data_IF_732051449387
#
_entry.id   IF_732051449387
#
_cell.length_a   1.000
_cell.length_b   1.000
_cell.length_c   1.000
_cell.angle_alpha   90.00
_cell.angle_beta   90.00
_cell.angle_gamma   90.00
#
_symmetry.space_group_name_H-M   'P 1'
#
loop_
_entity.id
_entity.type
_entity.pdbx_description
1 polymer ?
#
# COMPACT_ATOMS: atom_id res chain seq x y z
N UNK A 1 82.98 -51.20 -50.77
CA UNK A 1 81.51 -51.00 -51.11
C UNK A 1 80.19 -51.62 -51.22
N UNK A 2 79.55 -51.92 -49.50
CA UNK A 2 78.42 -52.72 -50.21
C UNK A 2 77.45 -51.56 -49.70
N UNK A 3 76.04 -51.40 -50.46
CA UNK A 3 75.28 -50.60 -50.21
C UNK A 3 73.71 -51.07 -48.98
N UNK A 4 73.59 -50.38 -48.63
CA UNK A 4 72.82 -50.73 -47.35
C UNK A 4 71.08 -50.06 -47.83
N UNK A 5 70.31 -51.27 -47.65
CA UNK A 5 68.71 -50.94 -47.84
C UNK A 5 68.58 -50.12 -46.83
N UNK A 6 66.87 -49.42 -47.01
CA UNK A 6 66.10 -48.48 -46.36
C UNK A 6 65.37 -49.59 -45.31
N UNK A 7 64.73 -48.98 -43.94
CA UNK A 7 64.02 -49.78 -43.14
C UNK A 7 62.48 -48.80 -42.98
N UNK A 8 61.42 -49.41 -43.48
CA UNK A 8 60.05 -49.17 -43.99
C UNK A 8 59.47 -48.58 -42.57
N UNK A 9 59.22 -47.21 -42.36
CA UNK A 9 58.57 -46.57 -41.50
C UNK A 9 56.96 -47.12 -41.63
N UNK A 10 56.60 -47.72 -40.62
CA UNK A 10 54.75 -48.28 -39.80
C UNK A 10 54.25 -47.02 -39.49
N UNK A 11 53.38 -46.37 -39.93
CA UNK A 11 52.52 -45.25 -39.22
C UNK A 11 51.12 -46.07 -38.76
N UNK A 12 51.12 -46.16 -37.21
CA UNK A 12 49.85 -45.96 -36.80
C UNK A 12 49.18 -45.26 -36.52
N UNK A 13 47.57 -44.82 -37.28
CA UNK A 13 46.99 -43.80 -37.06
C UNK A 13 46.22 -44.65 -35.45
N UNK A 14 45.92 -43.29 -34.78
CA UNK A 14 45.28 -43.84 -33.33
C UNK A 14 43.77 -42.47 -33.50
N UNK A 15 42.68 -43.34 -33.62
CA UNK A 15 41.19 -43.18 -33.67
C UNK A 15 41.09 -41.87 -33.46
N UNK A 16 39.60 -41.21 -34.20
CA UNK A 16 39.33 -40.06 -34.29
C UNK A 16 37.98 -40.37 -34.18
N UNK A 17 37.62 -41.33 -32.87
CA UNK A 17 36.27 -41.44 -32.08
C UNK A 17 35.93 -41.28 -31.18
N UNK A 18 36.87 -40.87 -30.05
CA UNK A 18 36.64 -39.82 -28.89
C UNK A 18 36.02 -38.44 -28.50
N UNK A 19 36.09 -37.80 -29.60
CA UNK A 19 35.64 -36.77 -29.92
C UNK A 19 34.35 -36.51 -30.25
N UNK A 20 33.80 -37.26 -30.79
CA UNK A 20 32.30 -36.99 -31.23
C UNK A 20 31.21 -37.47 -29.90
N UNK A 21 31.51 -38.28 -29.07
CA UNK A 21 30.73 -38.68 -27.72
C UNK A 21 30.65 -37.89 -26.37
N UNK A 22 31.91 -37.02 -26.40
CA UNK A 22 31.90 -35.64 -25.25
C UNK A 22 30.43 -35.08 -25.56
N UNK A 23 30.52 -34.24 -26.94
CA UNK A 23 28.97 -33.70 -27.69
C UNK A 23 27.94 -34.10 -27.74
N UNK A 24 27.52 -35.07 -27.74
CA UNK A 24 26.67 -35.83 -27.71
C UNK A 24 25.84 -35.80 -26.04
N UNK A 25 26.76 -35.93 -24.99
CA UNK A 25 25.80 -35.93 -23.77
C UNK A 25 25.96 -34.68 -23.33
N UNK A 26 26.85 -33.66 -23.43
CA UNK A 26 26.15 -32.28 -23.27
C UNK A 26 25.08 -31.75 -24.24
N UNK A 27 24.73 -32.18 -25.30
CA UNK A 27 23.65 -31.86 -25.73
C UNK A 27 22.03 -32.54 -25.49
N UNK A 28 22.73 -33.81 -24.84
CA UNK A 28 21.44 -34.51 -24.21
C UNK A 28 20.90 -33.67 -23.13
N UNK A 29 22.25 -33.14 -22.09
CA UNK A 29 21.65 -32.62 -20.95
C UNK A 29 21.34 -31.43 -20.79
N UNK A 30 21.88 -30.26 -22.17
CA UNK A 30 21.26 -29.00 -23.04
C UNK A 30 19.85 -29.29 -22.87
N UNK A 31 19.44 -30.41 -23.62
CA UNK A 31 17.69 -30.73 -23.95
C UNK A 31 16.85 -30.91 -23.22
N UNK A 32 17.79 -31.71 -21.72
CA UNK A 32 16.67 -32.26 -20.09
C UNK A 32 16.46 -31.56 -19.91
N UNK A 33 17.61 -30.77 -19.37
CA UNK A 33 17.44 -29.15 -18.81
C UNK A 33 16.33 -27.88 -19.44
N UNK A 34 16.40 -27.84 -20.89
CA UNK A 34 15.23 -27.02 -21.65
C UNK A 34 14.06 -27.91 -21.24
N UNK A 35 14.08 -28.90 -21.45
CA UNK A 35 12.84 -29.68 -21.20
C UNK A 35 12.28 -29.66 -19.65
N UNK A 36 12.90 -29.57 -18.94
CA UNK A 36 12.62 -29.96 -17.23
C UNK A 36 12.45 -28.05 -16.89
N UNK A 37 12.85 -26.79 -17.56
CA UNK A 37 12.53 -25.56 -17.53
C UNK A 37 11.18 -25.33 -18.01
N UNK A 38 11.05 -26.21 -19.18
CA UNK A 38 9.61 -25.81 -19.98
C UNK A 38 8.59 -26.55 -19.29
N UNK A 39 8.91 -27.70 -18.59
CA UNK A 39 8.18 -28.65 -17.55
C UNK A 39 7.47 -27.80 -16.17
N UNK A 40 8.98 -27.41 -15.56
CA UNK A 40 8.36 -26.17 -15.26
C UNK A 40 7.54 -25.01 -14.96
N UNK A 41 7.79 -23.92 -16.08
CA UNK A 41 6.99 -23.36 -16.80
C UNK A 41 5.78 -23.53 -17.23
N UNK A 42 5.70 -24.95 -18.00
CA UNK A 42 4.21 -25.29 -17.93
C UNK A 42 3.68 -25.83 -16.63
N UNK A 43 4.22 -26.18 -15.82
CA UNK A 43 3.14 -26.16 -14.61
C UNK A 43 2.98 -25.01 -13.48
N UNK A 44 3.33 -23.89 -14.22
CA UNK A 44 3.44 -22.69 -13.94
C UNK A 44 2.61 -22.41 -14.61
N UNK A 45 1.74 -22.57 -15.40
CA UNK A 45 0.30 -22.26 -16.10
C UNK A 45 -0.67 -21.98 -15.10
N UNK A 46 -0.62 -21.14 -14.26
CA UNK A 46 -1.25 -20.45 -13.46
C UNK A 46 -3.09 -20.88 -13.63
N UNK A 47 -3.88 -21.71 -13.33
CA UNK A 47 -5.57 -21.40 -13.73
C UNK A 47 -5.27 -19.95 -13.82
N UNK A 48 -6.21 -19.23 -15.39
CA UNK A 48 -6.20 -18.51 -14.99
C UNK A 48 -7.74 -18.44 -14.38
N UNK A 49 -7.77 -18.70 -13.12
CA UNK A 49 -9.19 -18.48 -12.30
C UNK A 49 -9.60 -17.11 -12.52
N UNK A 50 -10.96 -16.77 -12.87
CA UNK A 50 -11.62 -15.81 -13.08
C UNK A 50 -11.46 -15.20 -11.55
N UNK A 51 -11.24 -14.23 -11.00
CA UNK A 51 -11.44 -13.30 -10.22
C UNK A 51 -12.65 -13.20 -9.75
N UNK A 52 -13.37 -13.66 -8.87
CA UNK A 52 -14.60 -13.55 -8.17
C UNK A 52 -15.14 -12.09 -8.30
N UNK A 53 -16.25 -11.94 -8.62
CA UNK A 53 -17.22 -10.37 -8.36
C UNK A 53 -17.27 -10.89 -7.24
N UNK A 54 -17.15 -9.26 -6.22
CA UNK A 54 -17.10 -9.40 -4.75
C UNK A 54 -18.90 -8.82 -4.88
N UNK A 55 -19.63 -9.08 -5.68
CA UNK A 55 -20.76 -7.94 -5.24
C UNK A 55 -21.84 -9.17 -6.09
N UNK A 56 -22.88 -8.90 -5.76
CA UNK A 56 -23.97 -9.97 -6.67
C UNK A 56 -24.25 -9.34 -7.43
N UNK A 57 -24.60 -10.33 -9.29
CA UNK A 57 -25.18 -9.78 -10.18
C UNK A 57 -26.75 -8.86 -10.26
N UNK A 58 -27.70 -9.64 -9.25
CA UNK A 58 -29.13 -9.45 -8.82
C UNK A 58 -29.30 -9.55 -7.33
N UNK A 59 -30.04 -8.32 -6.86
CA UNK A 59 -30.47 -8.60 -5.46
C UNK A 59 -29.30 -8.88 -4.35
N UNK A 60 -30.00 -8.82 -2.94
CA UNK A 60 -28.95 -8.49 -2.04
C UNK A 60 -29.59 -9.58 -0.35
N UNK A 61 -28.22 -9.32 0.10
CA UNK A 61 -28.13 -10.21 1.22
C UNK A 61 -29.22 -9.85 2.56
N UNK A 62 -29.85 -10.31 2.84
CA UNK A 62 -30.36 -10.20 4.14
C UNK A 62 -29.74 -10.72 5.30
N UNK A 63 -29.05 -9.77 6.44
CA UNK A 63 -28.47 -10.31 7.45
C UNK A 63 -29.32 -10.04 8.74
N UNK A 64 -29.54 -11.12 9.05
CA UNK A 64 -30.12 -11.47 10.66
C UNK A 64 -29.62 -11.84 11.69
N UNK A 65 -29.66 -11.75 13.11
CA UNK A 65 -29.23 -11.57 14.69
C UNK A 65 -29.63 -13.40 14.94
N UNK A 66 -29.27 -13.38 15.84
CA UNK A 66 -29.91 -14.70 16.33
C UNK A 66 -31.56 -14.87 16.78
N UNK A 67 -32.34 -13.45 17.24
CA UNK A 67 -33.70 -13.24 17.77
C UNK A 67 -34.51 -13.44 16.10
N UNK A 68 -34.00 -13.35 15.23
CA UNK A 68 -34.06 -13.29 13.11
C UNK A 68 -34.40 -11.85 13.08
N UNK A 69 -33.98 -10.97 13.58
CA UNK A 69 -34.10 -9.49 13.52
C UNK A 69 -33.19 -9.28 12.18
N UNK A 70 -33.03 -8.28 11.46
CA UNK A 70 -32.56 -7.74 10.35
C UNK A 70 -31.92 -6.61 10.96
N UNK A 71 -29.91 -7.31 10.59
CA UNK A 71 -29.31 -6.12 10.70
C UNK A 71 -28.17 -5.35 9.80
N UNK A 72 -28.48 -5.99 8.72
CA UNK A 72 -27.78 -5.34 7.29
C UNK A 72 -28.91 -6.02 6.40
N UNK A 73 -28.81 -5.06 4.93
CA UNK A 73 -28.95 -5.69 3.62
C UNK A 73 -27.47 -5.19 3.02
N UNK A 74 -27.21 -6.22 1.85
CA UNK A 74 -26.03 -5.54 1.16
C UNK A 74 -26.07 -6.61 0.16
N UNK A 75 -25.54 -5.86 -1.22
CA UNK A 75 -25.05 -6.67 -2.71
C UNK A 75 -24.06 -7.15 -2.75
N UNK A 76 -22.99 -6.71 -1.15
CA UNK A 76 -21.61 -7.51 -1.54
C UNK A 76 -21.92 -8.78 -0.89
N UNK A 77 -20.76 -10.15 -1.75
CA UNK A 77 -21.15 -11.34 -1.04
C UNK A 77 -20.74 -11.66 0.21
N UNK A 78 -21.54 -11.97 0.45
CA UNK A 78 -21.09 -12.64 1.95
C UNK A 78 -20.52 -14.56 2.20
N UNK A 79 -19.77 -14.79 2.85
CA UNK A 79 -19.10 -16.05 3.39
C UNK A 79 -19.29 -15.73 5.01
N UNK A 80 -19.34 -17.32 5.55
CA UNK A 80 -19.09 -17.72 7.11
C UNK A 80 -17.33 -16.76 7.12
N UNK A 81 -17.37 -16.28 8.50
CA UNK A 81 -16.57 -15.76 8.83
C UNK A 81 -16.06 -14.20 8.40
N UNK A 82 -17.34 -13.49 7.62
CA UNK A 82 -17.02 -12.32 7.59
C UNK A 82 -18.29 -11.87 8.55
N UNK A 83 -17.78 -10.90 8.98
CA UNK A 83 -17.98 -9.60 10.03
C UNK A 83 -19.19 -8.27 9.54
N UNK A 84 -19.67 -8.04 10.80
CA UNK A 84 -20.73 -6.39 10.45
C UNK A 84 -20.60 -5.88 11.63
N UNK A 85 -19.97 -4.27 12.04
CA UNK A 85 -19.56 -3.43 12.88
C UNK A 85 -21.08 -2.93 12.42
N UNK A 86 -22.39 -3.08 13.62
CA UNK A 86 -23.11 -2.30 12.88
C UNK A 86 -23.17 -0.33 13.37
N UNK A 87 -24.02 0.57 13.77
CA UNK A 87 -23.81 1.64 13.70
C UNK A 87 -23.89 2.12 15.16
N UNK A 88 -24.35 0.85 16.36
CA UNK A 88 -24.49 0.85 17.57
C UNK A 88 -23.11 0.24 18.60
N UNK A 89 -22.11 0.26 17.68
CA UNK A 89 -20.79 -0.49 18.07
C UNK A 89 -20.75 -2.22 18.31
N UNK A 90 -22.23 -3.33 17.70
CA UNK A 90 -21.99 -3.97 18.27
C UNK A 90 -21.32 -5.07 16.87
N UNK A 91 -20.49 -5.75 17.23
CA UNK A 91 -20.08 -6.47 16.13
C UNK A 91 -20.56 -7.92 16.23
N UNK A 92 -21.34 -8.41 14.85
CA UNK A 92 -21.30 -9.70 14.38
C UNK A 92 -20.91 -10.46 13.85
N UNK A 93 -20.83 -11.83 13.84
CA UNK A 93 -19.83 -12.51 12.83
C UNK A 93 -21.17 -13.46 12.37
N UNK A 94 -21.01 -13.37 10.32
CA UNK A 94 -21.81 -14.09 9.74
C UNK A 94 -21.27 -15.82 10.12
N UNK A 95 -22.33 -16.82 10.41
CA UNK A 95 -21.99 -18.08 10.63
C UNK A 95 -22.36 -18.90 9.95
N UNK A 96 -23.88 -19.02 9.01
CA UNK A 96 -24.40 -19.82 7.89
C UNK A 96 -25.30 -18.52 7.36
N UNK A 97 -25.11 -18.68 5.65
CA UNK A 97 -26.00 -18.52 4.74
C UNK A 97 -26.65 -19.30 4.21
N UNK A 98 -27.89 -18.87 4.02
CA UNK A 98 -28.76 -19.68 3.40
C UNK A 98 -30.00 -19.33 2.42
N UNK A 99 -29.44 -19.63 1.16
CA UNK A 99 -29.80 -18.72 0.16
C UNK A 99 -29.56 -17.11 0.17
N UNK A 100 -30.14 -16.25 0.03
CA UNK A 100 -30.31 -15.04 0.53
C UNK A 100 -30.11 -14.05 1.93
N UNK A 101 -30.54 -15.36 2.88
CA UNK A 101 -30.03 -14.65 4.25
C UNK A 101 -29.27 -15.34 4.67
N UNK A 102 -28.15 -14.56 5.35
CA UNK A 102 -27.08 -14.61 6.33
C UNK A 102 -27.79 -14.20 7.70
N UNK A 103 -27.48 -15.93 8.52
CA UNK A 103 -27.31 -14.96 10.11
C UNK A 103 -26.16 -15.41 10.62
N UNK A 104 -25.78 -14.39 11.45
CA UNK A 104 -24.79 -13.94 12.64
C UNK A 104 -25.11 -13.71 13.81
N UNK A 105 -24.00 -14.11 14.59
CA UNK A 105 -24.00 -14.24 16.29
C UNK A 105 -23.49 -12.62 17.12
N UNK A 106 -23.32 -12.48 17.66
CA UNK A 106 -23.09 -11.17 18.44
C UNK A 106 -21.97 -12.18 18.97
N UNK A 107 -20.93 -11.26 18.53
CA UNK A 107 -19.50 -11.15 19.08
C UNK A 107 -19.00 -10.31 20.52
N UNK A 108 -19.29 -9.05 20.28
CA UNK A 108 -19.17 -7.99 21.34
C UNK A 108 -19.62 -6.56 20.76
N UNK A 109 -19.14 -5.95 21.75
CA UNK A 109 -19.58 -4.38 21.71
C UNK A 109 -17.91 -4.00 21.78
N UNK A 110 -18.05 -2.87 20.95
CA UNK A 110 -16.56 -1.99 20.07
C UNK A 110 -16.31 -0.88 20.95
N UNK A 111 -15.81 -0.33 21.63
CA UNK A 111 -15.48 0.54 22.13
C UNK A 111 -14.66 1.49 21.18
N UNK A 112 -15.29 2.49 20.09
CA UNK A 112 -14.46 3.61 19.54
C UNK A 112 -13.38 4.33 20.03
N UNK A 113 -12.44 4.37 19.97
CA UNK A 113 -11.56 5.71 20.28
C UNK A 113 -12.41 6.99 20.21
N UNK A 114 -12.22 7.45 21.04
CA UNK A 114 -12.64 9.24 21.19
C UNK A 114 -14.25 9.20 21.88
N UNK A 115 -14.67 7.57 22.29
CA UNK A 115 -15.93 7.33 22.53
C UNK A 115 -15.43 7.47 24.46
N UNK A 116 -14.96 8.12 24.92
CA UNK A 116 -14.39 8.54 26.76
C UNK A 116 -16.41 8.99 27.02
N UNK A 117 -16.83 7.93 27.11
CA UNK A 117 -18.16 7.98 28.19
C UNK A 117 -17.91 8.89 29.13
N UNK A 118 -18.68 9.81 29.28
CA UNK A 118 -18.54 10.95 30.54
C UNK A 118 -19.50 9.55 31.68
N UNK A 119 -18.71 8.63 31.88
CA UNK A 119 -19.46 8.22 33.90
C UNK A 119 -19.07 8.82 34.39
N UNK A 120 -19.97 9.47 34.86
CA UNK A 120 -20.19 10.53 35.91
C UNK A 120 -19.43 9.92 37.32
N UNK A 121 -18.69 9.88 37.98
CA UNK A 121 -17.74 9.62 38.80
C UNK A 121 -18.35 9.82 40.12
N UNK A 122 -18.76 8.28 40.53
CA UNK A 122 -19.18 7.23 41.65
C UNK A 122 -18.37 6.34 42.04
N UNK A 123 -17.67 6.02 43.05
CA UNK A 123 -17.23 4.86 43.68
C UNK A 123 -16.33 4.13 42.69
N UNK A 124 -15.43 3.54 43.09
CA UNK A 124 -14.58 3.42 44.80
C UNK A 124 -12.98 2.35 44.43
N UNK A 125 -11.92 3.34 44.85
CA UNK A 125 -10.87 2.70 44.25
C UNK A 125 -10.08 1.31 44.59
N UNK A 126 -11.06 0.11 44.44
CA UNK A 126 -10.13 -1.16 45.27
C UNK A 126 -11.16 -2.32 44.44
N UNK A 127 -10.85 -2.58 43.17
CA UNK A 127 -10.42 -3.56 42.15
C UNK A 127 -9.61 -3.70 41.17
N UNK A 128 -8.43 -3.96 41.62
CA UNK A 128 -7.35 -4.44 40.32
C UNK A 128 -7.64 -5.52 40.18
N UNK A 129 -7.63 -5.95 39.09
CA UNK A 129 -7.26 -7.36 38.35
C UNK A 129 -8.48 -7.69 37.19
N UNK A 130 -8.39 -7.19 36.35
CA UNK A 130 -8.90 -7.84 34.75
C UNK A 130 -8.09 -7.10 33.77
N UNK A 131 -7.89 -7.83 32.89
CA UNK A 131 -6.47 -7.58 31.66
C UNK A 131 -7.14 -6.87 30.76
N UNK A 132 -6.95 -5.48 30.95
CA UNK A 132 -7.27 -4.50 30.04
C UNK A 132 -5.54 -4.86 28.67
N UNK A 133 -6.44 -4.83 27.50
CA UNK A 133 -5.48 -5.10 26.59
C UNK A 133 -5.18 -3.51 26.36
N UNK A 134 -3.99 -2.56 26.51
CA UNK A 134 -3.99 -0.95 26.34
C UNK A 134 -3.97 -1.13 24.59
N UNK A 135 -5.26 -0.65 24.16
CA UNK A 135 -4.88 -0.44 22.76
C UNK A 135 -4.03 0.76 23.00
N UNK A 136 -2.48 1.36 23.05
CA UNK A 136 -2.17 2.39 22.62
C UNK A 136 -1.81 2.69 21.44
N UNK A 137 -2.58 2.84 20.70
CA UNK A 137 -2.48 3.83 19.17
C UNK A 137 -1.78 5.22 18.95
N UNK A 138 -0.92 5.10 19.32
CA UNK A 138 -0.30 6.20 18.61
C UNK A 138 0.21 6.24 17.04
N UNK A 139 -0.21 6.26 16.65
CA UNK A 139 -0.02 6.77 15.08
C UNK A 139 0.15 8.19 15.06
N UNK A 140 1.48 8.57 15.06
CA UNK A 140 1.34 10.33 15.41
C UNK A 140 2.74 10.28 13.91
N UNK A 141 1.89 10.12 12.50
CA UNK A 141 2.70 10.48 11.75
C UNK A 141 2.52 11.67 11.70
N UNK A 142 3.59 12.47 12.55
CA UNK A 142 3.89 14.36 12.10
C UNK A 142 3.87 14.75 10.31
N UNK A 143 4.14 13.67 9.74
CA UNK A 143 4.46 14.33 7.90
C UNK A 143 3.83 13.82 7.01
N UNK A 144 2.20 13.93 7.17
CA UNK A 144 1.32 13.45 6.07
C UNK A 144 1.12 14.65 5.37
N UNK A 145 1.69 15.29 4.56
CA UNK A 145 1.34 16.37 3.52
C UNK A 145 0.47 16.03 2.20
N UNK A 146 0.39 14.75 1.59
CA UNK A 146 0.19 13.69 1.05
C UNK A 146 -1.05 14.39 0.45
N UNK A 147 -1.78 14.05 -0.69
CA UNK A 147 -3.17 14.50 -1.21
C UNK A 147 -3.77 13.69 -0.68
N UNK A 148 -5.32 13.47 -0.75
CA UNK A 148 -5.77 12.57 -0.73
C UNK A 148 -6.56 11.53 -2.38
N UNK A 149 -6.15 10.66 -1.87
CA UNK A 149 -6.60 9.84 -3.82
C UNK A 149 -8.19 9.25 -3.56
N UNK A 150 -8.70 9.76 -4.71
CA UNK A 150 -10.23 9.17 -4.45
C UNK A 150 -10.26 8.46 -5.62
N UNK A 151 -10.97 7.52 -6.11
CA UNK A 151 -11.20 6.59 -7.33
C UNK A 151 -12.01 5.61 -7.26
N UNK A 152 -12.77 4.94 -8.41
CA UNK A 152 -13.83 4.35 -8.69
C UNK A 152 -13.19 3.05 -8.89
N UNK A 153 -13.38 1.98 -8.53
CA UNK A 153 -13.12 0.96 -9.05
C UNK A 153 -14.33 0.29 -10.12
N UNK A 154 -15.36 0.86 -9.74
CA UNK A 154 -16.87 0.73 -10.70
C UNK A 154 -17.41 2.21 -10.77
N UNK A 155 -16.74 2.85 -11.66
CA UNK A 155 -16.78 4.21 -11.94
C UNK A 155 -18.23 4.01 -13.19
N UNK A 156 -18.53 3.02 -13.50
CA UNK A 156 -19.87 3.26 -14.07
C UNK A 156 -21.33 3.20 -12.95
N UNK A 157 -21.02 3.06 -12.10
CA UNK A 157 -22.52 3.09 -10.95
C UNK A 157 -23.03 4.18 -10.84
N UNK A 158 -24.52 4.08 -10.60
CA UNK A 158 -25.53 4.91 -11.62
C UNK A 158 -26.07 5.13 -10.67
N UNK A 159 -27.01 6.12 -10.46
CA UNK A 159 -28.36 6.00 -9.30
C UNK A 159 -29.62 6.36 -9.98
N UNK A 160 -30.68 4.74 -9.77
CA UNK A 160 -31.72 5.15 -10.92
C UNK A 160 -33.12 6.09 -10.43
N UNK A 161 -32.89 6.81 -9.41
CA UNK A 161 -33.73 8.21 -9.43
C UNK A 161 -33.69 9.08 -9.82
N UNK A 162 -32.35 9.49 -9.63
CA UNK A 162 -31.76 10.38 -10.57
C UNK A 162 -31.27 10.75 -12.30
N UNK A 163 -30.98 9.10 -12.13
CA UNK A 163 -30.21 9.23 -13.94
C UNK A 163 -31.02 7.89 -14.05
N UNK A 164 -31.88 7.06 -13.94
CA UNK A 164 -32.73 6.27 -14.88
C UNK A 164 -32.27 4.94 -15.36
N UNK A 165 -31.07 4.90 -14.58
CA UNK A 165 -30.14 3.33 -15.21
C UNK A 165 -29.64 3.28 -13.65
N UNK A 166 -29.15 1.65 -13.39
CA UNK A 166 -28.22 1.95 -12.17
C UNK A 166 -26.81 1.42 -12.88
N UNK A 167 -25.92 1.46 -14.13
CA UNK A 167 -24.83 1.64 -14.48
C UNK A 167 -25.07 2.44 -16.14
N UNK A 168 -24.01 3.12 -16.13
CA UNK A 168 -23.70 3.99 -17.48
C UNK A 168 -22.44 3.54 -17.81
N UNK A 169 -21.83 3.11 -19.15
CA UNK A 169 -20.96 2.85 -19.51
C UNK A 169 -19.66 3.89 -19.01
N UNK A 170 -20.20 5.29 -19.89
CA UNK A 170 -19.42 6.30 -20.24
C UNK A 170 -18.90 6.75 -18.52
N UNK A 171 -19.88 6.57 -17.68
CA UNK A 171 -18.94 7.41 -16.64
C UNK A 171 -20.62 7.38 -15.99
N UNK A 172 -21.49 6.73 -14.78
CA UNK A 172 -22.00 6.93 -13.96
C UNK A 172 -22.61 8.20 -12.68
N UNK A 173 -23.63 8.09 -12.29
CA UNK A 173 -23.37 9.47 -11.07
C UNK A 173 -22.47 8.98 -10.05
N UNK A 174 -21.75 8.19 -9.38
CA UNK A 174 -20.79 7.79 -8.76
C UNK A 174 -19.62 8.67 -8.79
N UNK A 175 -19.36 9.38 -10.00
CA UNK A 175 -18.03 9.75 -10.68
C UNK A 175 -18.25 11.36 -9.94
N UNK A 176 -19.96 11.93 -10.47
CA UNK A 176 -19.76 13.33 -9.25
C UNK A 176 -20.13 12.97 -7.98
N UNK A 177 -20.68 11.92 -7.16
CA UNK A 177 -20.46 11.58 -6.16
C UNK A 177 -18.98 11.53 -5.39
N UNK A 178 -18.03 10.98 -6.19
CA UNK A 178 -16.42 11.23 -5.94
C UNK A 178 -16.16 12.21 -5.81
N UNK A 179 -16.95 13.34 -7.01
CA UNK A 179 -16.00 14.85 -6.73
C UNK A 179 -16.39 15.66 -6.39
N UNK A 180 -17.94 15.50 -5.54
CA UNK A 180 -18.38 16.24 -4.36
C UNK A 180 -17.37 16.11 -3.57
N UNK A 181 -17.48 14.83 -2.68
CA UNK A 181 -15.97 14.12 -1.84
C UNK A 181 -14.84 15.41 -1.69
N UNK A 182 -13.87 15.27 -3.36
CA UNK A 182 -12.91 16.06 -3.60
C UNK A 182 -13.14 17.58 -2.85
N UNK A 183 -14.17 18.00 -3.96
CA UNK A 183 -14.45 19.54 -3.19
C UNK A 183 -14.55 20.05 -1.79
N UNK A 184 -15.07 18.73 -1.20
CA UNK A 184 -15.49 19.04 -0.25
C UNK A 184 -14.03 18.99 0.99
N UNK A 185 -12.84 18.12 0.60
CA UNK A 185 -11.80 17.88 0.93
C UNK A 185 -11.33 19.33 0.31
N UNK A 186 -11.09 19.44 -0.74
CA UNK A 186 -10.01 20.70 -1.28
C UNK A 186 -10.82 21.99 -0.49
N UNK A 187 -12.18 22.13 -0.09
CA UNK A 187 -11.71 23.35 0.39
C UNK A 187 -11.63 23.36 2.02
N UNK A 188 -11.12 22.65 2.37
CA UNK A 188 -10.76 22.67 3.99
C UNK A 188 -8.81 22.65 3.43
N UNK A 189 -8.34 23.05 2.48
CA UNK A 189 -7.02 23.00 2.08
C UNK A 189 -6.22 21.85 1.71
N UNK A 190 -7.00 20.90 1.88
CA UNK A 190 -6.48 19.31 2.10
C UNK A 190 -6.27 19.14 0.39
N UNK A 191 -4.88 18.58 -0.35
CA UNK A 191 -5.30 18.25 -2.12
C UNK A 191 -5.82 17.18 -2.35
N UNK A 192 -6.37 16.89 -3.31
CA UNK A 192 -7.05 15.95 -3.91
C UNK A 192 -6.55 15.01 -4.67
N UNK A 193 -6.42 14.14 -5.35
CA UNK A 193 -6.39 13.62 -6.67
C UNK A 193 -7.81 12.28 -6.55
N UNK A 194 -9.01 13.37 -7.30
CA UNK A 194 -9.66 12.48 -8.04
C UNK A 194 -9.66 11.80 -9.70
N UNK A 195 -10.04 10.75 -9.34
CA UNK A 195 -9.77 9.72 -10.55
C UNK A 195 -10.92 9.58 -11.60
N UNK A 196 -11.30 10.38 -12.72
CA UNK A 196 -12.63 9.79 -13.17
C UNK A 196 -12.37 8.67 -14.36
N UNK A 197 -11.57 7.59 -14.26
CA UNK A 197 -11.64 6.57 -14.91
C UNK A 197 -12.62 5.54 -14.48
N UNK A 198 -13.80 5.15 -15.21
CA UNK A 198 -14.76 4.30 -15.14
C UNK A 198 -14.05 2.51 -14.92
N UNK A 199 -12.99 2.25 -14.61
CA UNK A 199 -12.30 1.15 -14.95
C UNK A 199 -13.32 0.04 -15.67
N UNK A 200 -14.46 0.36 -16.88
CA UNK A 200 -15.63 -0.80 -17.71
C UNK A 200 -14.29 -1.80 -18.12
N UNK A 201 -15.14 -2.49 -18.58
CA UNK A 201 -16.50 -3.34 -17.89
C UNK A 201 -16.44 -3.72 -16.17
N UNK A 202 -17.70 -3.88 -15.98
CA UNK A 202 -17.97 -4.36 -14.55
C UNK A 202 -18.12 -5.66 -14.41
N UNK A 203 -16.59 -6.17 -14.52
CA UNK A 203 -16.07 -7.38 -14.53
C UNK A 203 -14.99 -7.83 -13.47
N UNK A 204 -14.77 -8.79 -13.06
CA UNK A 204 -13.74 -9.49 -12.01
C UNK A 204 -12.51 -8.46 -12.25
N UNK A 205 -11.85 -8.21 -13.56
CA UNK A 205 -11.14 -7.70 -13.33
C UNK A 205 -10.62 -6.01 -13.51
N UNK A 206 -12.49 -5.42 -12.91
CA UNK A 206 -12.27 -3.66 -13.18
C UNK A 206 -11.36 -3.42 -11.85
N UNK A 207 -10.86 -4.61 -10.73
CA UNK A 207 -10.09 -4.10 -9.11
C UNK A 207 -8.50 -4.39 -10.39
N UNK A 208 -8.59 -5.26 -11.36
CA UNK A 208 -7.21 -4.96 -11.69
C UNK A 208 -7.03 -3.63 -12.62
N UNK A 209 -7.77 -2.87 -12.59
CA UNK A 209 -7.81 -2.03 -13.73
C UNK A 209 -7.53 -0.60 -12.63
N UNK A 210 -8.26 -0.24 -11.71
CA UNK A 210 -8.06 0.23 -10.90
C UNK A 210 -7.12 0.30 -9.86
N UNK A 211 -6.58 -0.94 -10.15
CA UNK A 211 -5.11 -1.04 -9.35
C UNK A 211 -4.20 0.03 -10.25
N UNK A 212 -4.12 0.27 -11.36
CA UNK A 212 -3.35 0.96 -12.28
C UNK A 212 -3.68 2.26 -11.82
N UNK A 213 -4.34 3.18 -11.93
CA UNK A 213 -4.97 4.31 -11.43
C UNK A 213 -4.84 4.93 -10.02
N UNK A 214 -4.87 3.22 -8.95
CA UNK A 214 -4.48 3.64 -7.39
C UNK A 214 -2.76 3.62 -7.39
N UNK A 215 -1.82 2.92 -8.31
CA UNK A 215 -0.10 2.69 -8.55
C UNK A 215 -0.45 4.26 -9.39
N UNK A 216 -0.63 4.82 -9.63
CA UNK A 216 -0.58 6.51 -10.49
C UNK A 216 -0.20 7.35 -8.49
N UNK A 217 -1.90 7.13 -8.71
CA UNK A 217 -2.38 8.22 -7.29
C UNK A 217 -0.82 7.63 -6.26
N UNK A 218 -0.27 6.67 -6.26
CA UNK A 218 0.56 6.28 -5.06
C UNK A 218 2.19 7.09 -5.50
N UNK A 219 2.16 7.54 -6.79
CA UNK A 219 3.16 8.21 -7.06
C UNK A 219 3.03 9.39 -6.48
N UNK A 220 1.99 9.97 -5.98
CA UNK A 220 2.22 11.84 -4.86
C UNK A 220 1.95 11.57 -3.77
N UNK A 221 2.66 10.30 -3.27
CA UNK A 221 2.45 9.90 -1.55
C UNK A 221 0.70 10.42 -0.95
N UNK A 222 0.26 9.81 -1.16
CA UNK A 222 -1.10 10.13 -0.53
C UNK A 222 -0.97 9.91 0.83
N UNK A 223 -1.96 10.78 1.44
CA UNK A 223 -2.38 10.58 2.59
C UNK A 223 -3.27 9.45 3.21
N UNK A 224 -4.33 9.37 2.55
CA UNK A 224 -5.40 8.22 2.29
C UNK A 224 -6.02 7.60 1.04
N UNK A 225 -6.38 6.96 1.08
CA UNK A 225 -7.17 6.23 -0.75
C UNK A 225 -8.66 6.10 -0.15
N UNK A 226 -9.08 6.43 -0.85
CA UNK A 226 -10.96 6.32 -1.01
C UNK A 226 -11.28 5.42 -2.28
N UNK A 227 -11.97 4.18 -2.35
CA UNK A 227 -13.13 3.95 -3.27
C UNK A 227 -13.96 4.01 -3.20
N UNK A 228 -14.99 4.79 -4.27
CA UNK A 228 -16.28 5.29 -3.76
C UNK A 228 -17.31 4.58 -4.41
N UNK A 229 -17.86 3.97 -4.09
CA UNK A 229 -19.11 3.19 -4.39
C UNK A 229 -20.62 3.21 -4.35
N UNK A 230 -21.40 2.69 -4.79
CA UNK A 230 -22.66 2.70 -4.22
C UNK A 230 -23.36 0.95 -4.22
N UNK A 231 -23.82 0.76 -3.17
CA UNK A 231 -24.40 -0.51 -2.95
C UNK A 231 -25.38 -0.84 -3.42
N UNK A 232 -26.09 -2.25 -3.72
CA UNK A 232 -27.68 -2.69 -4.44
C UNK A 232 -27.82 -3.42 -3.80
N UNK A 233 -28.16 -2.30 -2.33
CA UNK A 233 -29.41 -2.69 -1.41
C UNK A 233 -30.15 -1.61 -1.46
N UNK A 234 -31.50 -2.60 -0.72
CA UNK A 234 -32.91 -1.63 -1.05
C UNK A 234 -32.37 -0.31 -0.66
N UNK A 235 -33.35 0.67 -0.96
CA UNK A 235 -33.47 2.01 -0.58
C UNK A 235 -33.23 2.51 1.16
N UNK A 236 -34.17 1.69 1.70
CA UNK A 236 -34.29 2.15 3.14
C UNK A 236 -33.33 1.66 3.94
N UNK A 237 -31.96 0.67 3.58
CA UNK A 237 -31.17 0.45 3.90
C UNK A 237 -29.94 1.04 4.70
N UNK A 238 -30.21 2.48 3.56
CA UNK A 238 -29.30 3.56 3.60
C UNK A 238 -29.80 5.00 3.67
N UNK A 239 -31.25 4.57 4.47
CA UNK A 239 -31.58 6.64 4.83
C UNK A 239 -32.01 6.19 6.49
N UNK A 240 -30.97 7.50 6.75
CA UNK A 240 -31.27 7.83 8.01
C UNK A 240 -31.84 9.17 8.56
N UNK A 241 -31.72 9.83 9.47
CA UNK A 241 -31.74 11.37 9.85
C UNK A 241 -30.26 11.39 9.96
N UNK A 242 -30.27 12.50 8.86
CA UNK A 242 -28.56 13.09 9.49
C UNK A 242 -28.61 14.67 9.68
N UNK A 243 -27.98 15.47 10.58
CA UNK A 243 -28.34 16.85 11.01
C UNK A 243 -29.31 17.15 10.76
N UNK A 244 -30.59 16.12 11.69
CA UNK A 244 -31.93 16.92 11.02
C UNK A 244 -32.87 16.39 9.86
N UNK A 245 -32.55 16.41 9.42
CA UNK A 245 -32.76 16.08 7.38
C UNK A 245 -32.44 14.38 7.56
N UNK A 246 -33.26 14.35 6.37
CA UNK A 246 -33.64 12.60 5.41
C UNK A 246 -32.16 12.59 4.52
N UNK A 247 -31.26 11.73 5.24
CA UNK A 247 -29.79 11.81 4.84
C UNK A 247 -29.57 10.29 4.06
N UNK A 248 -28.47 10.13 3.25
CA UNK A 248 -28.18 8.83 2.76
C UNK A 248 -27.04 8.68 3.64
N UNK A 249 -26.47 7.32 4.01
CA UNK A 249 -26.16 6.77 4.79
C UNK A 249 -24.39 6.29 3.92
N UNK A 250 -23.66 6.08 4.73
CA UNK A 250 -22.17 5.06 4.00
C UNK A 250 -22.08 4.07 5.02
N UNK A 251 -21.58 2.83 4.38
CA UNK A 251 -20.96 2.04 4.76
C UNK A 251 -19.52 1.53 4.26
N UNK A 252 -18.41 1.19 5.51
CA UNK A 252 -17.21 1.38 5.42
C UNK A 252 -17.31 -0.22 4.93
N UNK A 253 -16.84 -0.59 3.59
CA UNK A 253 -16.00 -2.18 3.68
C UNK A 253 -14.73 -2.27 3.98
N UNK A 254 -14.24 -3.46 4.56
CA UNK A 254 -12.70 -3.71 4.88
C UNK A 254 -12.96 -5.25 4.09
N UNK A 255 -11.70 -5.19 3.03
CA UNK A 255 -11.14 -7.01 2.89
C UNK A 255 -10.49 -7.98 3.61
N UNK A 256 -10.83 -8.62 3.93
CA UNK A 256 -10.14 -9.75 4.60
C UNK A 256 -8.97 -10.17 4.32
N UNK A 257 -8.45 -10.41 2.80
CA UNK A 257 -7.69 -10.50 1.91
C UNK A 257 -6.74 -9.92 1.55
N UNK A 258 -5.97 -8.69 2.94
CA UNK A 258 -5.05 -7.96 2.44
C UNK A 258 -4.23 -8.12 3.88
N UNK A 259 -3.02 -7.34 3.56
CA UNK A 259 -1.91 -7.46 4.02
C UNK A 259 -1.40 -6.31 5.61
N UNK A 260 -2.60 -5.26 5.03
CA UNK A 260 -2.79 -4.35 6.02
C UNK A 260 -4.09 -4.45 6.94
N UNK A 261 -4.58 -5.27 7.45
CA UNK A 261 -5.30 -5.51 7.64
C UNK A 261 -6.15 -4.80 9.22
N UNK A 262 -4.91 -4.95 10.15
CA UNK A 262 -5.19 -4.20 11.56
C UNK A 262 -4.90 -2.78 11.20
N UNK A 263 -4.27 -2.56 10.05
CA UNK A 263 -3.84 -0.99 9.92
C UNK A 263 -5.26 -0.30 9.13
N UNK A 264 -6.09 -1.29 8.34
CA UNK A 264 -7.06 -0.99 7.80
C UNK A 264 -8.40 -0.92 8.24
N UNK A 265 -8.57 -1.44 9.21
CA UNK A 265 -9.23 -1.53 10.51
C UNK A 265 -9.45 -0.56 11.66
N UNK A 266 -8.26 -0.37 11.58
CA UNK A 266 -7.51 0.70 13.26
C UNK A 266 -8.42 2.13 12.45
N UNK A 267 -7.70 2.60 11.05
CA UNK A 267 -8.33 3.42 10.16
C UNK A 267 -9.48 3.72 9.90
N UNK A 268 -10.70 2.56 9.56
CA UNK A 268 -12.01 2.69 9.52
C UNK A 268 -12.66 2.94 10.47
N UNK A 269 -12.73 2.11 11.89
CA UNK A 269 -13.13 2.51 13.22
C UNK A 269 -12.98 4.08 13.69
N UNK A 270 -11.58 4.64 13.26
CA UNK A 270 -11.51 6.27 13.73
C UNK A 270 -12.33 7.00 12.93
N UNK A 271 -12.44 6.68 11.57
CA UNK A 271 -13.27 7.05 10.45
C UNK A 271 -14.70 7.01 11.24
N UNK A 272 -15.32 6.06 11.47
CA UNK A 272 -16.64 5.33 11.99
C UNK A 272 -17.08 6.80 13.18
N UNK A 273 -15.67 6.66 14.27
CA UNK A 273 -15.80 7.05 15.78
C UNK A 273 -15.72 8.87 15.36
N UNK A 274 -14.98 9.44 14.23
CA UNK A 274 -14.80 11.19 13.91
C UNK A 274 -16.83 11.03 13.43
N UNK A 275 -16.93 10.52 12.26
CA UNK A 275 -18.52 10.52 11.76
C UNK A 275 -19.66 10.80 13.33
N UNK A 276 -19.41 10.04 14.21
CA UNK A 276 -20.29 9.62 15.53
C UNK A 276 -20.04 10.79 15.77
N UNK A 277 -19.21 11.57 16.57
CA UNK A 277 -19.08 13.21 16.48
C UNK A 277 -19.03 13.84 15.76
N UNK A 278 -19.54 14.14 14.63
CA UNK A 278 -18.96 15.39 13.81
C UNK A 278 -20.70 14.83 12.83
N UNK A 279 -21.37 14.13 12.92
CA UNK A 279 -22.54 13.74 11.69
C UNK A 279 -23.16 12.21 12.25
N UNK A 280 -23.29 12.61 13.46
CA UNK A 280 -24.49 11.16 13.95
C UNK A 280 -25.22 10.72 12.99
N UNK A 281 -25.24 9.18 12.54
CA UNK A 281 -26.28 8.31 11.63
C UNK A 281 -25.58 8.26 10.54
N UNK A 282 -24.57 9.20 10.40
CA UNK A 282 -23.90 9.24 8.60
C UNK A 282 -23.10 7.50 8.65
N UNK A 283 -22.06 7.57 8.79
CA UNK A 283 -21.72 5.99 9.24
C UNK A 283 -22.52 4.85 9.44
N UNK A 284 -23.25 3.65 8.98
CA UNK A 284 -24.06 2.76 9.39
C UNK A 284 -23.15 1.66 10.02
N UNK A 285 -22.01 1.81 9.87
CA UNK A 285 -21.34 0.72 10.43
C UNK A 285 -19.86 0.25 9.16
N UNK A 286 -19.18 -0.79 9.66
CA UNK A 286 -18.24 -1.47 9.13
C UNK A 286 -18.59 -3.02 8.57
N UNK A 287 -18.36 -3.01 7.51
CA UNK A 287 -18.85 -5.03 6.78
C UNK A 287 -17.24 -5.39 6.50
N UNK A 288 -17.12 -6.73 7.16
CA UNK A 288 -15.54 -6.69 6.85
C UNK A 288 -16.08 -8.00 5.88
N UNK A 289 -15.56 -8.32 4.38
CA UNK A 289 -16.31 -9.33 3.77
C UNK A 289 -14.61 -9.63 2.97
N UNK A 290 -14.96 -10.90 2.66
CA UNK A 290 -14.06 -11.47 1.48
C UNK A 290 -13.75 -10.52 0.55
N UNK A 291 -11.98 -10.43 0.09
CA UNK A 291 -11.83 -9.47 -0.80
C UNK A 291 -10.50 -8.54 -0.38
N UNK A 292 -9.92 -8.14 -1.45
CA UNK A 292 -8.81 -6.87 -1.11
C UNK A 292 -9.05 -5.63 -0.99
N UNK A 293 -9.86 -5.57 -2.34
CA UNK A 293 -10.52 -3.96 -2.72
C UNK A 293 -9.60 -2.64 -2.74
N UNK A 294 -7.67 -3.53 -3.51
CA UNK A 294 -6.61 -2.70 -3.17
C UNK A 294 -6.18 -2.56 -1.97
N UNK A 295 -6.63 -2.49 -0.90
CA UNK A 295 -6.35 -2.08 0.43
C UNK A 295 -4.97 -2.60 0.62
N UNK A 296 -4.44 -3.26 0.05
CA UNK A 296 -3.11 -3.71 0.37
C UNK A 296 -2.05 -2.55 -0.11
N UNK A 297 -2.66 -1.69 -0.88
CA UNK A 297 -1.78 -0.41 -1.51
C UNK A 297 -1.18 0.53 -0.76
N UNK A 298 -2.51 0.80 0.40
CA UNK A 298 -2.26 1.65 1.69
C UNK A 298 -2.66 1.40 2.81
N UNK A 299 -2.46 1.90 4.33
CA UNK A 299 -2.64 1.27 5.04
C UNK A 299 -4.54 1.80 5.16
N UNK A 300 -4.45 2.94 4.79
CA UNK A 300 -5.75 4.12 4.97
C UNK A 300 -6.17 3.95 3.54
N UNK A 301 -6.39 3.02 3.12
CA UNK A 301 -6.80 2.48 2.17
C UNK A 301 -8.52 2.20 1.98
N UNK A 302 -10.10 2.76 2.23
CA UNK A 302 -10.79 2.52 2.21
C UNK A 302 -11.80 2.33 1.23
N UNK A 303 -12.82 1.60 1.48
CA UNK A 303 -13.98 1.26 0.14
C UNK A 303 -14.85 1.93 1.02
N UNK A 304 -16.20 3.06 0.45
CA UNK A 304 -16.73 3.76 0.93
C UNK A 304 -18.11 3.35 -0.03
N UNK A 305 -18.69 3.25 0.54
CA UNK A 305 -20.46 2.28 -0.02
C UNK A 305 -21.01 3.59 0.37
N UNK A 306 -21.79 4.99 -0.75
CA UNK A 306 -22.36 5.76 -0.34
C UNK A 306 -23.74 5.89 -0.65
N UNK A 307 -24.77 5.10 -0.10
CA UNK A 307 -26.64 4.90 -0.71
C UNK A 307 -25.74 3.31 -0.98
N UNK A 308 -27.28 3.32 -2.06
CA UNK A 308 -27.11 2.75 -2.99
C UNK A 308 -27.34 2.97 -4.19
N UNK A 309 -27.79 1.79 -5.50
CA UNK A 309 -29.11 2.27 -6.46
C UNK A 309 -29.80 3.06 -6.18
N UNK A 310 -30.74 2.78 -5.35
CA UNK A 310 -32.17 2.93 -5.43
C UNK A 310 -32.04 4.20 -4.17
N UNK A 311 -31.01 5.14 -3.89
CA UNK A 311 -30.56 6.56 -3.46
C UNK A 311 -30.58 7.50 -4.33
N UNK A 312 -31.16 8.92 -4.09
CA UNK A 312 -30.79 9.65 -5.21
C UNK A 312 -29.40 9.67 -5.44
N UNK A 313 -28.88 10.24 -6.29
CA UNK A 313 -27.51 10.90 -6.65
C UNK A 313 -26.97 11.79 -5.99
N UNK A 314 -27.85 13.11 -5.56
CA UNK A 314 -27.97 14.41 -4.65
C UNK A 314 -27.95 14.23 -3.44
N UNK A 315 -28.40 12.68 -3.03
CA UNK A 315 -28.47 12.74 -1.57
C UNK A 315 -27.30 11.65 -1.45
N UNK A 316 -26.62 11.13 -1.91
CA UNK A 316 -25.12 10.92 -1.96
C UNK A 316 -24.12 11.65 -1.79
N UNK A 317 -24.35 12.38 -2.72
CA UNK A 317 -23.70 13.60 -3.18
C UNK A 317 -23.41 14.67 -2.06
N UNK A 318 -24.63 15.34 -1.09
CA UNK A 318 -24.36 15.62 0.09
C UNK A 318 -23.83 14.64 1.05
N UNK A 319 -24.17 13.39 1.19
CA UNK A 319 -23.65 12.52 2.26
C UNK A 319 -21.87 12.18 2.36
N UNK A 320 -21.53 12.62 0.80
CA UNK A 320 -19.91 12.87 0.62
C UNK A 320 -19.26 13.52 0.60
N UNK A 321 -20.09 14.71 0.51
CA UNK A 321 -19.56 16.01 1.38
C UNK A 321 -19.14 16.08 2.87
N UNK A 322 -19.91 15.56 3.66
CA UNK A 322 -20.16 15.34 4.90
C UNK A 322 -19.19 14.16 5.27
N UNK A 323 -19.12 12.77 4.52
CA UNK A 323 -18.06 12.16 4.83
C UNK A 323 -16.74 12.91 4.36
N UNK A 324 -16.18 13.50 3.18
CA UNK A 324 -15.28 13.97 3.13
C UNK A 324 -14.31 15.20 4.34
N UNK A 325 -15.41 15.91 4.74
CA UNK A 325 -15.17 16.48 6.03
C UNK A 325 -14.54 15.65 7.28
N UNK A 326 -15.42 14.26 7.24
CA UNK A 326 -14.58 13.28 8.51
C UNK A 326 -13.31 12.67 7.65
N UNK A 327 -13.07 12.67 7.03
CA UNK A 327 -11.73 12.09 6.11
C UNK A 327 -10.71 13.44 6.51
N UNK A 328 -11.08 14.69 6.59
CA UNK A 328 -9.65 15.68 6.82
C UNK A 328 -9.62 15.65 8.17
N UNK A 329 -10.78 15.65 8.99
CA UNK A 329 -10.75 16.06 10.42
C UNK A 329 -9.77 15.00 10.83
N UNK A 330 -9.93 13.27 10.57
CA UNK A 330 -8.87 12.02 11.12
C UNK A 330 -7.86 12.88 10.52
N UNK A 331 -7.38 13.29 9.38
CA UNK A 331 -5.80 13.59 9.03
C UNK A 331 -5.30 14.28 9.53
N UNK A 332 -5.95 15.26 10.04
CA UNK A 332 -5.65 16.25 10.77
C UNK A 332 -5.26 16.21 12.49
N UNK A 333 -5.51 14.81 12.92
CA UNK A 333 -5.67 14.36 13.80
C UNK A 333 -6.58 14.08 15.08
N UNK A 334 -7.61 14.15 14.41
CA UNK A 334 -8.61 14.33 15.35
C UNK A 334 -8.65 15.12 16.77
N UNK A 335 -8.80 16.42 16.52
CA UNK A 335 -8.56 17.52 17.66
C UNK A 335 -10.13 17.43 18.45
N UNK A 336 -10.40 16.55 18.70
CA UNK A 336 -11.23 16.55 20.15
C UNK A 336 -10.46 17.05 21.61
N UNK A 337 -10.76 18.98 21.53
CA UNK A 337 -10.37 19.86 22.52
C UNK A 337 -9.69 20.82 21.99
N UNK A 338 -9.66 21.60 20.97
CA UNK A 338 -9.40 22.98 21.00
C UNK A 338 -9.87 23.97 21.76
N UNK A 339 -10.50 23.99 22.69
CA UNK A 339 -11.32 25.43 23.80
C UNK A 339 -11.47 24.59 24.89
N UNK A 340 -10.09 24.95 25.50
CA UNK A 340 -10.22 25.53 27.05
C UNK A 340 -8.60 25.70 27.37
N UNK A 341 -8.38 27.13 27.54
CA UNK A 341 -7.93 28.34 28.19
C UNK A 341 -6.30 28.12 28.80
N UNK A 342 -6.00 28.76 28.25
CA UNK A 342 -4.26 28.70 28.83
C UNK A 342 -4.41 29.15 30.10
N UNK A 343 -3.02 28.91 30.90
CA UNK A 343 -2.52 28.68 31.97
C UNK A 343 -1.73 27.61 32.16
N UNK A 344 -0.43 27.90 31.63
CA UNK A 344 1.02 26.87 32.17
C UNK A 344 2.09 27.17 30.83
N UNK A 345 2.72 28.38 31.33
CA UNK A 345 3.87 28.39 31.26
C UNK A 345 4.69 27.72 32.56
N UNK A 346 5.86 26.43 32.01
CA UNK A 346 6.22 26.44 32.79
C UNK A 346 7.44 24.86 32.73
N UNK A 347 8.42 25.12 31.59
CA UNK A 347 9.17 24.65 31.82
C UNK A 347 9.36 22.81 32.03
N UNK A 348 10.06 22.20 30.76
CA UNK A 348 11.21 21.49 31.19
C UNK A 348 12.03 20.91 29.93
N UNK A 349 13.21 21.49 29.96
CA UNK A 349 14.47 21.24 29.02
C UNK A 349 14.96 20.22 29.71
N UNK A 350 14.76 18.68 28.83
CA UNK A 350 15.60 17.70 28.93
C UNK A 350 15.68 16.92 27.42
N UNK A 351 16.86 17.25 26.85
CA UNK A 351 17.47 16.44 25.90
C UNK A 351 18.09 15.55 26.47
N UNK A 352 17.86 14.40 25.43
CA UNK A 352 18.06 12.76 25.51
C UNK A 352 18.16 12.40 24.52
N UNK A 353 19.14 12.08 24.09
CA UNK A 353 19.97 11.02 22.80
C UNK A 353 19.23 9.57 23.17
N UNK A 354 18.87 9.21 22.24
CA UNK A 354 18.41 7.77 21.89
C UNK A 354 18.24 6.98 20.21
N UNK A 355 19.15 6.58 20.50
CA UNK A 355 19.18 6.21 18.87
C UNK A 355 17.81 6.02 17.93
N UNK A 356 18.10 6.66 16.72
CA UNK A 356 17.66 6.24 15.76
C UNK A 356 17.82 4.82 15.28
N UNK A 357 16.65 4.19 14.52
CA UNK A 357 16.72 3.40 13.99
C UNK A 357 15.33 3.15 12.98
N UNK A 358 15.21 4.16 12.21
CA UNK A 358 14.39 4.26 10.89
C UNK A 358 13.82 3.40 10.06
N UNK A 359 12.64 3.44 9.56
CA UNK A 359 11.71 2.27 8.73
C UNK A 359 12.80 1.80 7.99
N UNK A 360 14.30 2.19 7.13
CA UNK A 360 14.88 1.93 6.45
C UNK A 360 15.76 0.63 6.83
N UNK A 361 15.55 0.16 7.99
CA UNK A 361 16.54 -1.31 8.57
C UNK A 361 15.44 -2.45 7.88
N UNK A 362 14.51 -2.13 7.79
CA UNK A 362 13.41 -3.71 7.57
C UNK A 362 13.35 -3.94 5.63
N UNK A 363 13.42 -3.10 5.05
CA UNK A 363 13.42 -3.56 3.22
C UNK A 363 14.90 -3.88 3.13
N UNK A 364 16.26 -3.76 3.78
CA UNK A 364 17.66 -4.00 3.40
C UNK A 364 17.39 -5.42 4.15
N UNK A 365 16.56 -6.29 4.91
CA UNK A 365 16.78 -7.43 5.29
C UNK A 365 16.54 -8.52 4.51
N UNK A 366 15.21 -8.38 3.69
CA UNK A 366 14.84 -9.60 2.80
C UNK A 366 15.43 -9.53 1.50
N UNK A 367 15.83 -8.93 0.61
CA UNK A 367 16.85 -8.59 -0.26
C UNK A 367 18.01 -9.29 0.32
N UNK A 368 18.50 -9.01 1.62
CA UNK A 368 19.68 -9.65 2.09
C UNK A 368 20.10 -11.30 1.92
N UNK A 369 18.83 -11.30 2.50
CA UNK A 369 18.17 -13.27 3.08
C UNK A 369 18.55 -13.80 1.41
N UNK A 370 17.33 -13.01 0.74
CA UNK A 370 17.40 -13.97 -0.76
C UNK A 370 18.87 -13.76 -1.45
N UNK A 371 19.45 -12.45 -1.32
CA UNK A 371 20.77 -12.74 -1.79
C UNK A 371 21.73 -13.81 -1.06
N UNK A 372 21.74 -14.08 0.09
CA UNK A 372 22.50 -15.11 0.55
C UNK A 372 21.62 -16.24 0.64
N UNK A 373 20.59 -16.69 0.55
CA UNK A 373 20.37 -17.77 -0.10
C UNK A 373 20.40 -18.02 -1.27
N UNK A 374 20.39 -17.25 -2.45
CA UNK A 374 21.13 -17.36 -3.54
C UNK A 374 22.23 -18.06 -3.90
N UNK A 375 23.50 -17.00 -2.88
CA UNK A 375 24.82 -17.68 -2.63
C UNK A 375 25.01 -18.60 -1.97
N UNK A 376 24.11 -19.45 -1.54
CA UNK A 376 24.54 -20.38 -0.13
C UNK A 376 23.88 -21.55 -1.11
N UNK A 377 23.15 -21.40 -1.84
CA UNK A 377 22.11 -22.10 -3.09
C UNK A 377 23.59 -22.63 -4.05
N UNK A 378 24.41 -21.46 -4.39
CA UNK A 378 25.45 -21.63 -5.06
C UNK A 378 26.94 -22.32 -4.80
N UNK A 379 27.23 -22.06 -3.63
CA UNK A 379 28.12 -22.57 -2.75
C UNK A 379 27.81 -24.25 -2.66
N UNK A 380 26.47 -24.51 -1.89
CA UNK A 380 26.08 -26.03 -1.96
C UNK A 380 26.57 -26.47 -3.38
N UNK A 381 25.56 -26.17 -4.24
CA UNK A 381 25.71 -26.62 -6.08
C UNK A 381 27.06 -27.09 -6.48
N UNK A 382 27.99 -26.43 -6.22
CA UNK A 382 29.53 -26.09 -6.00
C UNK A 382 30.45 -27.56 -5.75
N UNK A 383 29.89 -27.01 -3.86
CA UNK A 383 30.36 -27.94 -3.95
C UNK A 383 30.16 -29.60 -3.60
N UNK A 384 29.16 -30.06 -4.05
CA UNK A 384 28.30 -31.44 -4.37
C UNK A 384 29.02 -31.65 -5.81
N UNK A 385 29.25 -30.64 -6.55
CA UNK A 385 29.86 -30.83 -7.85
C UNK A 385 31.46 -30.89 -8.18
N UNK A 386 32.12 -30.56 -7.32
CA UNK A 386 33.67 -29.71 -7.09
C UNK A 386 34.32 -30.99 -5.87
N UNK A 387 34.67 -32.07 -6.20
CA UNK A 387 35.44 -33.10 -5.87
C UNK A 387 36.52 -32.65 -5.10
N UNK A 388 36.84 -31.48 -4.72
CA UNK A 388 37.96 -31.11 -4.11
C UNK A 388 37.83 -29.82 -3.59
N UNK A 389 38.24 -29.49 -2.53
CA UNK A 389 38.24 -28.04 -1.97
C UNK A 389 39.25 -27.07 -2.65
N UNK A 390 40.19 -27.41 -2.88
CA UNK A 390 41.64 -26.62 -3.88
C UNK A 390 41.07 -26.35 -5.25
N UNK A 391 39.62 -26.66 -5.89
CA UNK A 391 39.52 -26.72 -7.46
C UNK A 391 38.38 -25.21 -7.02
N UNK A 392 37.51 -25.64 -5.74
CA UNK A 392 36.57 -24.71 -5.76
C UNK A 392 37.22 -23.09 -5.53
N UNK A 393 38.58 -23.18 -4.35
CA UNK A 393 39.09 -21.66 -4.19
C UNK A 393 39.16 -20.95 -5.94
N UNK A 394 40.26 -21.97 -6.93
CA UNK A 394 40.32 -21.78 -8.47
C UNK A 394 39.73 -21.19 -9.06
N UNK A 395 38.73 -21.87 -9.06
CA UNK A 395 37.32 -21.20 -9.80
C UNK A 395 37.04 -20.12 -9.30
N UNK A 396 36.68 -20.02 -8.03
CA UNK A 396 35.75 -18.25 -7.53
C UNK A 396 36.16 -17.42 -7.38
N UNK A 397 38.25 -17.81 -8.02
CA UNK A 397 38.93 -16.47 -8.12
C UNK A 397 38.64 -16.54 -9.21
N UNK A 398 38.72 -17.18 -10.39
CA UNK A 398 38.82 -16.38 -11.51
C UNK A 398 37.35 -16.06 -11.83
N UNK A 399 36.52 -16.51 -11.18
CA UNK A 399 35.24 -15.86 -11.66
C UNK A 399 34.90 -14.48 -11.47
N UNK A 400 35.35 -14.17 -9.98
CA UNK A 400 35.50 -12.23 -9.68
C UNK A 400 36.81 -11.95 -9.80
N UNK A 401 37.57 -12.40 -10.42
CA UNK A 401 38.67 -11.69 -11.38
C UNK A 401 38.28 -11.48 -12.90
N UNK A 402 37.69 -12.10 -13.26
CA UNK A 402 37.78 -12.10 -14.92
C UNK A 402 36.10 -11.74 -15.46
N UNK A 403 34.90 -12.07 -14.58
CA UNK A 403 33.78 -11.60 -15.22
C UNK A 403 33.40 -10.22 -14.36
N UNK A 404 33.42 -10.28 -12.87
CA UNK A 404 33.14 -9.01 -12.37
C UNK A 404 33.85 -7.60 -12.83
N UNK A 405 35.13 -8.24 -12.94
CA UNK A 405 36.22 -6.54 -13.50
C UNK A 405 35.27 -6.21 -14.93
N UNK A 406 34.75 -6.94 -15.72
CA UNK A 406 34.21 -6.21 -16.81
C UNK A 406 33.31 -5.64 -17.09
N UNK A 407 32.03 -6.33 -15.76
CA UNK A 407 30.70 -5.50 -15.62
C UNK A 407 31.12 -3.88 -14.86
N UNK A 408 31.89 -4.04 -14.05
CA UNK A 408 32.35 -2.50 -13.05
C UNK A 408 33.60 -1.91 -13.59
N UNK A 409 33.84 -1.14 -14.81
CA UNK A 409 34.63 -0.57 -15.17
C UNK A 409 34.78 0.95 -14.12
N UNK A 410 36.01 1.24 -14.29
CA UNK A 410 36.95 1.54 -13.24
C UNK A 410 36.15 2.65 -12.62
N UNK A 411 35.45 2.33 -11.13
CA UNK A 411 34.72 3.48 -9.82
C UNK A 411 35.72 3.84 -8.75
N UNK A 412 37.14 3.32 -9.08
CA UNK A 412 37.70 3.72 -8.13
C UNK A 412 39.24 3.44 -8.69
N UNK A 413 39.57 5.36 -8.76
CA UNK A 413 40.79 5.66 -8.38
C UNK A 413 41.04 6.52 -6.86
N UNK A 414 41.44 5.97 -6.37
CA UNK A 414 42.16 6.01 -5.28
C UNK A 414 43.16 7.74 -5.55
N UNK A 415 42.67 8.74 -4.85
CA UNK A 415 43.54 9.68 -4.67
C UNK A 415 44.54 9.90 -3.49
N UNK A 416 45.45 9.03 -3.80
CA UNK A 416 46.41 8.98 -2.66
C UNK A 416 47.30 11.04 -2.30
N UNK A 417 46.67 11.62 -1.08
CA UNK A 417 47.13 13.09 -0.87
C UNK A 417 47.64 12.67 0.08
N UNK A 418 49.13 12.77 1.02
CA UNK A 418 49.87 12.89 1.92
C UNK A 418 51.27 13.25 1.55
N UNK A 419 51.38 14.08 1.15
CA UNK A 419 52.80 15.13 2.16
C UNK A 419 52.42 16.13 2.46
N UNK A 420 53.01 16.76 3.81
CA UNK A 420 53.05 18.31 4.25
C UNK A 420 54.43 18.51 4.98
N UNK A 421 54.52 19.96 3.92
CA UNK A 421 55.60 20.80 4.65
C UNK A 421 57.25 20.69 4.34
N UNK A 422 57.81 21.37 3.63
CA UNK A 422 58.92 21.89 4.54
C UNK A 422 59.23 23.44 3.39
N UNK A 423 59.21 24.64 4.28
CA UNK A 423 60.32 26.04 3.60
C UNK A 423 60.90 26.16 2.47
N UNK A 424 60.91 27.37 1.91
CA UNK A 424 61.92 28.18 1.95
C UNK A 424 61.30 30.09 1.36
N UNK A 425 61.98 30.16 2.30
CA UNK A 425 61.91 31.98 2.24
C UNK A 425 62.30 32.63 1.10
N UNK A 426 62.36 33.26 0.65
CA UNK A 426 63.00 34.58 -0.45
C UNK A 426 62.46 35.89 -0.36
N UNK A 427 62.76 36.74 0.56
CA UNK A 427 62.85 38.21 0.36
C UNK A 427 63.24 39.19 -1.32
N UNK A 428 62.73 39.69 -2.44
CA UNK A 428 63.23 41.01 -2.87
C UNK A 428 62.38 41.96 -3.36
N UNK A 429 62.40 43.27 -3.35
CA UNK A 429 61.66 44.46 -3.60
C UNK A 429 61.99 44.50 -5.43
N UNK A 430 60.97 45.29 -6.11
CA UNK A 430 61.41 46.76 -6.43
C UNK A 430 60.39 47.20 -7.73
N UNK A 431 60.01 48.41 -7.36
CA UNK A 431 59.55 49.65 -8.03
C UNK A 431 59.03 48.95 -9.26
N UNK A 432 57.95 49.84 -9.95
CA UNK A 432 57.49 51.53 -10.29
C UNK A 432 56.60 51.15 -10.70
N UNK A 433 55.79 52.64 -10.77
CA UNK A 433 55.20 53.60 -11.90
C UNK A 433 53.71 53.20 -12.11
N UNK A 434 52.90 53.96 -12.31
CA UNK A 434 52.11 55.14 -12.55
C UNK A 434 50.91 55.45 -11.82
N UNK A 435 50.59 56.24 -10.86
CA UNK A 435 50.25 57.95 -11.60
C UNK A 435 48.94 57.84 -12.23
N UNK A 436 47.49 58.59 -12.23
CA UNK A 436 46.94 59.38 -11.85
C UNK A 436 45.12 59.44 -11.69
N UNK A 437 44.83 59.24 -10.58
CA UNK A 437 44.64 60.71 -9.71
C UNK A 437 43.07 61.14 -10.50
N UNK A 438 42.00 61.72 -9.72
CA UNK A 438 40.70 62.05 -9.57
C UNK A 438 39.58 61.79 -9.49
N UNK A 439 39.08 61.07 -8.26
CA UNK A 439 38.73 62.49 -7.46
C UNK A 439 37.43 63.18 -8.41
N UNK A 440 36.06 63.56 -8.20
CA UNK A 440 35.15 63.50 -7.11
C UNK A 440 33.91 63.90 -7.03
N UNK A 441 32.63 63.42 -6.44
CA UNK A 441 31.51 64.35 -6.13
C UNK A 441 30.25 63.89 -7.17
N UNK A 442 29.49 63.77 -6.85
CA UNK A 442 28.21 64.93 -5.86
C UNK A 442 27.21 65.25 -7.43
N UNK A 443 25.91 65.06 -7.24
CA UNK A 443 24.63 65.29 -5.76
C UNK A 443 23.72 64.66 -6.35
N UNK A 444 22.66 64.00 -5.57
CA UNK A 444 21.52 64.55 -5.11
C UNK A 444 20.31 64.64 -6.30
N UNK A 445 18.80 64.48 -6.04
CA UNK A 445 17.35 64.73 -6.23
C UNK A 445 17.53 65.97 -7.18
N UNK A 446 16.33 66.06 -8.23
CA UNK A 446 15.03 66.23 -7.68
C UNK A 446 14.47 65.96 -9.48
N UNK A 447 13.02 65.71 -9.15
CA UNK A 447 11.68 65.95 -9.93
C UNK A 447 11.05 64.77 -10.29
#
# INVERSE_FOLDING_TARGET
MRIKTPTILKIHTANSYDYLDHNSKVKTMIYIAFCFLFLITSCFSGTLQAQPLYEREEGYYTVVDEDDNTILKTGRLLSPGNKYLNQDNELYEITEISEDTAHAEFVEEIELAGQQIEEENQHDPLEDNFVKRDVVITVQDEDNEGPVGIYHSHGAESFVPSEGEESIEEGGGILEVGESMANSIEEENVPVIWSQETHVPHDAGAYDRSRRTVEEIMQENPSALIDVHRDAAPREEYKAEIEGEEGVQVLLVIGQQQQNIQETEEYAQRLKATADEMHPNLVKGILYAEGNYNQDMHPRNILAEIGSQETTREGAEESAELFGSVVVEELNGGNGDDDLNGAAGGLINGGGAGNGGGIMGRIGSSILWIIGAVVLGGIIFVAINAGSFDDIKRKLSQFVSTEFANYLGPLFKTKNKNESNSDQKTDAKDKDHNSQNLDDRVEDDDS
#
